data_IF_713168997954
#
_entry.id   IF_713168997954
#
_cell.length_a   1.000
_cell.length_b   1.000
_cell.length_c   1.000
_cell.angle_alpha   90.00
_cell.angle_beta   90.00
_cell.angle_gamma   90.00
#
_symmetry.space_group_name_H-M   'P 1'
#
loop_
_entity.id
_entity.type
_entity.pdbx_description
1 polymer ?
#
# COMPACT_ATOMS: atom_id res chain seq x y z
N UNK A 1 -8.71 0.14 -8.95
CA UNK A 1 -9.09 0.09 -7.83
C UNK A 1 -9.31 1.14 -6.94
N UNK A 2 -10.17 1.84 -6.87
CA UNK A 2 -10.38 2.85 -5.51
C UNK A 2 -10.46 1.85 -4.09
N UNK A 3 -10.36 1.60 -3.34
CA UNK A 3 -10.64 0.87 -2.25
C UNK A 3 -12.22 0.94 -2.42
N UNK A 4 -13.41 0.63 -3.11
CA UNK A 4 -14.34 0.41 -3.48
C UNK A 4 -14.93 -0.83 -2.91
N UNK A 5 -15.28 -0.38 -1.58
CA UNK A 5 -16.56 -0.55 -0.87
C UNK A 5 -17.62 0.16 -1.93
N UNK A 6 -18.77 -0.99 -2.54
CA UNK A 6 -20.20 -0.02 -3.05
C UNK A 6 -20.72 -0.17 -1.95
N UNK A 7 -21.72 0.75 -1.24
CA UNK A 7 -22.61 0.25 -0.16
C UNK A 7 -23.91 0.64 -1.12
N UNK A 8 -24.64 -0.17 -1.33
CA UNK A 8 -26.20 -0.23 -2.12
C UNK A 8 -27.36 -0.60 -1.10
N UNK A 9 -28.00 1.25 -1.20
CA UNK A 9 -29.32 1.00 -0.19
C UNK A 9 -30.54 0.19 -0.80
N UNK A 10 -30.95 -0.48 -0.14
CA UNK A 10 -31.93 -1.08 -0.59
C UNK A 10 -33.26 -1.60 0.70
N UNK A 11 -34.40 -0.57 0.65
CA UNK A 11 -35.57 -1.02 1.44
C UNK A 11 -35.06 -0.62 2.86
N UNK A 12 -34.04 0.34 3.28
CA UNK A 12 -34.08 1.13 4.54
C UNK A 12 -32.48 -0.24 4.92
N UNK A 13 -31.95 -0.94 3.98
CA UNK A 13 -31.18 -1.93 4.44
C UNK A 13 -29.55 -1.30 3.52
N UNK A 14 -28.61 -1.08 4.40
CA UNK A 14 -27.17 -0.50 3.96
C UNK A 14 -26.41 -2.28 3.74
N UNK A 15 -26.41 -2.44 2.28
CA UNK A 15 -25.05 -3.52 2.25
C UNK A 15 -23.93 -3.47 1.84
N UNK A 16 -22.75 -3.60 2.76
CA UNK A 16 -21.22 -3.11 2.39
C UNK A 16 -20.86 -4.50 1.85
N UNK A 17 -20.52 -4.30 0.20
CA UNK A 17 -19.78 -5.02 -0.64
C UNK A 17 -18.31 -4.70 -0.12
N UNK A 18 -17.45 -6.03 -0.11
CA UNK A 18 -15.85 -5.67 0.85
C UNK A 18 -15.00 -6.61 -0.67
N UNK A 19 -14.56 -5.84 -0.83
CA UNK A 19 -13.57 -6.61 -1.55
C UNK A 19 -12.36 -7.74 -1.29
N UNK A 20 -12.92 -8.86 -1.80
CA UNK A 20 -12.24 -10.12 -0.97
C UNK A 20 -10.54 -10.24 -1.82
N UNK A 21 -10.52 -9.88 -2.76
CA UNK A 21 -9.59 -9.81 -3.34
C UNK A 21 -8.17 -9.31 -3.14
N UNK A 22 -8.57 -7.90 -2.53
CA UNK A 22 -7.70 -7.19 -1.77
C UNK A 22 -7.26 -7.82 -0.21
N UNK A 23 -8.31 -8.07 0.39
CA UNK A 23 -8.11 -8.58 1.32
C UNK A 23 -7.43 -9.83 1.49
N UNK A 24 -7.46 -10.76 0.00
CA UNK A 24 -6.65 -11.54 0.28
C UNK A 24 -5.26 -11.17 -0.19
N UNK A 25 -5.02 -10.15 -0.81
CA UNK A 25 -3.83 -9.63 -1.49
C UNK A 25 -2.94 -8.96 -0.03
N UNK A 26 -3.62 -8.60 0.56
CA UNK A 26 -3.05 -7.57 2.16
C UNK A 26 -2.69 -8.74 2.89
N UNK A 27 -3.37 -9.63 3.02
CA UNK A 27 -3.11 -10.72 4.10
C UNK A 27 -1.88 -11.49 3.56
N UNK A 28 -1.80 -11.71 1.84
CA UNK A 28 -0.60 -12.60 1.17
C UNK A 28 0.57 -11.60 1.84
N UNK A 29 0.47 -10.30 1.49
CA UNK A 29 1.79 -9.25 1.84
C UNK A 29 1.74 -9.83 3.61
N UNK A 30 1.38 -9.60 3.78
CA UNK A 30 1.19 -9.44 5.65
C UNK A 30 1.85 -11.08 5.57
N UNK A 31 1.54 -12.57 5.40
CA UNK A 31 2.26 -13.27 5.53
C UNK A 31 3.53 -13.05 4.96
N UNK A 32 3.86 -12.47 3.99
CA UNK A 32 5.31 -12.41 3.72
C UNK A 32 6.32 -11.30 4.26
N UNK A 33 5.76 -10.68 5.09
CA UNK A 33 6.34 -9.46 5.77
C UNK A 33 6.69 -10.03 7.57
N UNK A 34 5.90 -11.20 7.74
CA UNK A 34 5.92 -12.53 8.78
C UNK A 34 6.94 -13.67 7.97
N UNK A 35 6.98 -13.82 7.41
CA UNK A 35 7.87 -15.26 6.70
C UNK A 35 9.29 -14.47 6.30
N UNK A 36 10.00 -13.42 6.95
CA UNK A 36 11.27 -13.13 6.49
C UNK A 36 11.90 -13.65 4.62
N UNK A 37 10.53 -13.36 4.18
CA UNK A 37 11.12 -13.57 2.52
C UNK A 37 11.97 -12.68 1.58
N UNK A 38 13.02 -13.69 0.79
CA UNK A 38 13.56 -13.21 0.34
C UNK A 38 12.81 -12.22 -0.96
N UNK A 39 13.37 -11.41 -0.97
CA UNK A 39 13.02 -10.08 -1.87
C UNK A 39 12.25 -10.07 -3.64
N UNK A 40 12.64 -10.94 -4.22
CA UNK A 40 12.30 -11.99 -5.52
C UNK A 40 11.68 -11.93 -5.12
N UNK A 41 10.67 -13.11 -4.34
CA UNK A 41 9.02 -13.15 -4.07
C UNK A 41 8.60 -11.69 -4.10
N UNK A 42 8.52 -11.13 -2.95
CA UNK A 42 7.45 -9.84 -2.88
C UNK A 42 7.73 -8.89 -4.51
N UNK A 43 9.14 -8.88 -4.95
CA UNK A 43 9.28 -7.75 -6.25
C UNK A 43 8.13 -9.06 -7.34
N UNK A 44 8.48 -10.00 -7.60
CA UNK A 44 7.31 -11.11 -8.20
C UNK A 44 5.72 -10.42 -8.00
N UNK A 45 5.59 -10.69 -7.12
CA UNK A 45 4.12 -10.00 -5.95
C UNK A 45 3.49 -8.74 -6.81
N UNK A 46 4.47 -7.53 -6.57
CA UNK A 46 4.28 -6.76 -6.56
C UNK A 46 4.55 -5.91 -8.36
N UNK A 47 4.66 -7.06 -9.27
CA UNK A 47 4.89 -7.08 -10.88
C UNK A 47 3.16 -7.73 -11.19
N UNK A 48 3.37 -8.60 -10.64
CA UNK A 48 1.81 -9.25 -10.91
C UNK A 48 0.62 -8.07 -10.54
N UNK A 49 0.81 -7.77 -8.91
CA UNK A 49 -0.40 -6.68 -9.06
C UNK A 49 -0.36 -5.39 -9.71
N UNK A 50 0.69 -4.99 -10.56
CA UNK A 50 0.63 -3.90 -11.41
C UNK A 50 0.10 -4.30 -12.84
N UNK A 51 0.52 -5.72 -13.18
CA UNK A 51 -0.10 -6.22 -14.08
C UNK A 51 -1.41 -6.18 -14.21
N UNK A 52 -2.10 -7.06 -12.99
CA UNK A 52 -3.46 -6.86 -12.91
C UNK A 52 -3.84 -5.07 -12.70
N UNK A 53 -3.57 -4.34 -12.52
CA UNK A 53 -3.60 -3.43 -12.05
C UNK A 53 -4.01 -2.46 -13.37
N UNK A 54 -2.96 -2.70 -14.12
CA UNK A 54 -2.74 -2.16 -15.76
C UNK A 54 -3.68 -2.95 -16.73
N UNK A 55 -3.58 -4.13 -16.50
CA UNK A 55 -4.86 -4.84 -17.04
C UNK A 55 -6.35 -4.46 -17.06
N UNK A 56 -6.59 -3.91 -15.70
CA UNK A 56 -8.19 -3.45 -15.45
C UNK A 56 -8.09 -1.96 -15.88
N UNK A 57 -7.67 -1.18 -16.19
CA UNK A 57 -7.19 -0.26 -16.60
C UNK A 57 -6.90 -0.21 -18.29
N UNK A 58 -7.02 -1.33 -18.73
CA UNK A 58 -7.40 -1.67 -20.16
C UNK A 58 -5.39 -1.74 -21.35
N UNK A 59 -4.50 -1.92 -20.28
CA UNK A 59 -2.92 -1.51 -20.56
C UNK A 59 -2.33 -3.13 -20.88
N UNK A 60 -3.12 -3.84 -21.77
CA UNK A 60 -2.76 -5.03 -22.03
C UNK A 60 -1.35 -5.30 -22.11
N UNK A 61 -0.81 -4.61 -22.98
CA UNK A 61 0.76 -4.90 -23.90
C UNK A 61 1.57 -4.19 -22.48
N UNK A 62 1.71 -3.65 -21.61
CA UNK A 62 2.25 -3.17 -20.50
C UNK A 62 1.86 -4.58 -19.17
N UNK A 63 0.93 -4.67 -19.32
CA UNK A 63 0.83 -5.77 -18.19
C UNK A 63 1.25 -7.26 -19.01
N UNK A 64 1.42 -7.18 -20.16
CA UNK A 64 2.05 -8.61 -20.11
C UNK A 64 3.43 -8.55 -19.91
N UNK A 65 3.88 -6.91 -20.50
CA UNK A 65 5.51 -6.64 -19.92
C UNK A 65 5.83 -7.23 -18.79
N UNK A 66 5.17 -6.82 -17.67
CA UNK A 66 5.66 -6.84 -16.75
C UNK A 66 5.39 -8.17 -15.88
N UNK A 67 4.37 -9.02 -16.85
CA UNK A 67 4.27 -10.35 -16.26
C UNK A 67 5.72 -11.16 -17.03
N UNK A 68 6.09 -10.61 -18.34
CA UNK A 68 7.35 -11.04 -18.89
C UNK A 68 8.44 -10.90 -18.41
N UNK A 69 8.70 -9.77 -17.46
CA UNK A 69 9.50 -9.19 -16.67
C UNK A 69 9.74 -9.94 -15.62
N UNK A 70 9.19 -10.56 -14.46
CA UNK A 70 8.84 -10.77 -13.20
C UNK A 70 9.34 -12.11 -13.41
N UNK A 71 8.24 -13.34 -14.59
CA UNK A 71 9.14 -14.53 -15.36
C UNK A 71 10.73 -14.63 -15.64
N UNK A 72 11.23 -13.56 -16.07
CA UNK A 72 12.64 -13.35 -16.61
C UNK A 72 13.11 -13.04 -15.31
N UNK A 73 12.93 -12.69 -14.43
CA UNK A 73 13.83 -12.57 -13.20
C UNK A 73 13.66 -14.01 -11.90
N UNK A 74 12.50 -14.10 -11.76
CA UNK A 74 12.22 -15.70 -11.18
C UNK A 74 13.17 -17.05 -12.53
N UNK A 75 13.31 -16.64 -13.18
CA UNK A 75 14.14 -17.92 -14.10
C UNK A 75 15.72 -17.88 -13.63
N UNK A 76 15.62 -15.79 -13.79
CA UNK A 76 17.73 -15.70 -13.20
C UNK A 76 17.53 -16.44 -12.01
N UNK A 77 16.68 -15.87 -11.20
CA UNK A 77 17.15 -16.41 -9.16
C UNK A 77 17.01 -18.35 -9.69
N UNK A 78 16.22 -18.42 -10.25
CA UNK A 78 16.07 -20.40 -10.35
C UNK A 78 17.81 -20.87 -10.77
N UNK A 79 18.36 -20.27 -11.62
CA UNK A 79 19.68 -20.12 -12.26
C UNK A 79 21.20 -20.12 -11.31
N UNK A 80 20.72 -18.65 -10.54
CA UNK A 80 22.07 -18.53 -9.44
C UNK A 80 21.59 -19.41 -8.48
N UNK A 81 20.04 -19.68 -7.95
CA UNK A 81 19.96 -20.68 -6.58
C UNK A 81 20.49 -22.28 -7.38
N UNK A 82 21.40 -22.35 -8.71
CA UNK A 82 21.37 -24.27 -9.31
C UNK A 82 20.37 -24.58 -9.63
N UNK A 83 19.20 -23.98 -9.31
CA UNK A 83 17.58 -25.02 -9.11
C UNK A 83 16.75 -25.26 -10.46
N UNK A 84 15.78 -26.23 -10.55
CA UNK A 84 14.89 -26.16 -11.80
C UNK A 84 14.27 -24.74 -11.69
N UNK A 85 13.04 -25.16 -12.77
CA UNK A 85 11.79 -24.28 -12.61
C UNK A 85 10.75 -23.70 -11.34
N UNK A 86 11.43 -25.15 -10.75
CA UNK A 86 10.78 -25.30 -9.26
C UNK A 86 11.56 -24.48 -7.94
N UNK A 87 11.41 -23.08 -7.75
CA UNK A 87 11.91 -22.70 -6.50
C UNK A 87 11.28 -22.96 -5.55
N UNK A 88 11.70 -24.15 -4.26
CA UNK A 88 10.66 -24.30 -3.54
C UNK A 88 10.96 -22.70 -2.18
N UNK A 89 9.99 -22.40 -2.51
CA UNK A 89 9.72 -21.06 -1.37
C UNK A 89 10.73 -21.28 -0.14
N UNK A 90 11.80 -21.17 0.27
CA UNK A 90 12.20 -21.00 1.96
C UNK A 90 11.19 -20.35 2.52
N UNK A 91 10.51 -21.02 3.26
CA UNK A 91 9.95 -20.25 4.58
C UNK A 91 10.21 -20.15 5.76
N UNK A 92 10.25 -19.46 6.37
CA UNK A 92 10.64 -19.57 8.39
C UNK A 92 8.88 -19.50 8.39
N UNK A 93 8.25 -20.63 8.59
CA UNK A 93 6.40 -20.05 8.99
C UNK A 93 6.99 -19.86 10.23
N UNK A 94 6.32 -18.71 10.66
CA UNK A 94 5.90 -18.09 11.79
C UNK A 94 4.72 -19.04 12.33
N UNK A 95 4.49 -19.84 13.28
CA UNK A 95 2.79 -20.63 13.58
C UNK A 95 1.70 -19.42 13.87
N UNK A 96 2.24 -18.38 14.07
CA UNK A 96 1.61 -17.15 14.65
C UNK A 96 0.90 -16.49 13.44
N UNK A 97 1.24 -17.15 12.22
CA UNK A 97 0.27 -16.33 10.85
C UNK A 97 -0.65 -17.20 10.91
N UNK A 98 -0.86 -19.04 10.85
CA UNK A 98 -1.73 -19.52 10.72
C UNK A 98 -2.91 -19.63 11.56
N UNK A 99 -2.94 -18.70 13.13
CA UNK A 99 -3.65 -18.30 13.98
C UNK A 99 -4.46 -17.34 13.49
N UNK A 100 -3.52 -16.69 13.11
CA UNK A 100 -4.07 -15.17 12.68
C UNK A 100 -4.98 -14.81 11.21
N UNK A 101 -4.46 -16.09 10.14
CA UNK A 101 -5.02 -15.95 9.27
C UNK A 101 -6.86 -17.06 9.77
N UNK A 102 -7.08 -18.41 10.49
CA UNK A 102 -7.81 -18.74 10.58
C UNK A 102 -8.56 -18.20 11.53
N UNK A 103 -8.23 -17.16 12.47
CA UNK A 103 -9.10 -15.95 13.09
C UNK A 103 -9.73 -15.13 12.21
N UNK A 104 -8.90 -15.05 11.24
CA UNK A 104 -9.57 -13.62 10.18
C UNK A 104 -9.12 -12.37 10.79
N UNK A 105 -8.39 -12.18 11.46
CA UNK A 105 -7.77 -10.75 12.15
C UNK A 105 -7.99 -9.73 11.04
N UNK A 106 -7.24 -10.01 10.34
CA UNK A 106 -6.70 -9.39 9.10
C UNK A 106 -8.40 -8.55 8.33
N UNK A 107 -8.73 -9.52 7.66
CA UNK A 107 -10.42 -9.52 7.28
C UNK A 107 -11.19 -8.59 7.92
N UNK A 108 -11.15 -9.05 9.50
CA UNK A 108 -11.35 -7.77 10.92
C UNK A 108 -11.45 -6.46 11.05
N UNK A 109 -10.20 -6.45 10.36
CA UNK A 109 -9.49 -5.22 10.14
C UNK A 109 -9.86 -4.44 8.59
N UNK A 110 -9.86 -5.00 8.09
CA UNK A 110 -10.46 -4.39 6.32
C UNK A 110 -12.14 -4.24 6.44
N UNK A 111 -12.43 -4.70 7.48
CA UNK A 111 -14.41 -5.00 7.54
C UNK A 111 -14.11 -3.99 8.27
N UNK A 112 -13.06 -3.86 9.61
CA UNK A 112 -13.99 -2.28 10.38
C UNK A 112 -13.80 -0.75 9.85
N UNK A 113 -12.52 -1.46 8.78
CA UNK A 113 -11.60 0.16 8.34
C UNK A 113 -12.77 0.64 6.87
N UNK A 114 -13.60 -0.32 6.33
CA UNK A 114 -14.86 -0.28 5.30
C UNK A 114 -15.70 0.61 6.05
N UNK A 115 -16.29 -0.07 7.05
CA UNK A 115 -16.82 0.26 8.41
C UNK A 115 -17.13 1.45 8.53
N UNK A 116 -15.87 2.05 8.28
CA UNK A 116 -15.56 3.40 9.26
C UNK A 116 -16.05 4.57 8.62
N UNK A 117 -15.44 4.13 7.40
CA UNK A 117 -15.86 5.60 6.32
C UNK A 117 -17.43 5.18 6.16
N UNK A 118 -18.21 4.42 5.89
CA UNK A 118 -19.84 3.90 6.17
C UNK A 118 -20.49 5.01 7.31
N UNK A 119 -19.76 5.03 8.22
CA UNK A 119 -20.12 5.59 9.91
C UNK A 119 -20.04 6.89 9.67
N UNK A 120 -19.13 7.36 9.63
CA UNK A 120 -18.70 8.59 8.91
C UNK A 120 -19.95 9.39 8.09
N UNK A 121 -20.28 8.89 7.43
CA UNK A 121 -21.44 9.22 6.58
C UNK A 121 -22.94 9.76 6.88
N UNK A 122 -23.12 7.98 7.94
CA UNK A 122 -24.53 8.11 8.69
C UNK A 122 -24.57 8.88 9.63
N UNK A 123 -23.38 9.46 10.30
CA UNK A 123 -23.25 9.96 11.58
C UNK A 123 -23.69 9.25 12.76
N UNK A 124 -23.44 8.06 13.57
CA UNK A 124 -23.94 6.91 13.84
C UNK A 124 -23.03 7.67 15.27
N UNK A 125 -24.16 7.80 16.63
CA UNK A 125 -23.72 8.46 17.87
C UNK A 125 -22.54 7.62 18.88
N UNK A 126 -23.21 6.05 18.42
CA UNK A 126 -21.80 5.06 19.33
C UNK A 126 -20.36 5.14 19.21
N UNK A 127 -20.18 5.62 17.50
CA UNK A 127 -19.01 6.06 16.88
C UNK A 127 -17.94 7.31 17.14
N UNK A 128 -18.99 8.23 17.07
CA UNK A 128 -18.70 9.49 17.27
C UNK A 128 -17.99 9.61 17.69
N UNK A 129 -17.97 9.15 19.67
CA UNK A 129 -17.34 8.95 20.41
C UNK A 129 -15.94 8.54 20.34
N UNK A 130 -15.63 8.09 19.40
CA UNK A 130 -14.21 7.17 19.12
C UNK A 130 -13.98 8.15 17.92
N UNK A 131 -14.46 8.37 17.04
CA UNK A 131 -13.88 8.92 15.94
C UNK A 131 -13.68 10.70 16.51
N UNK A 132 -14.69 11.29 17.62
CA UNK A 132 -14.14 13.00 18.29
C UNK A 132 -12.69 12.82 18.90
N UNK A 133 -12.41 11.29 19.62
CA UNK A 133 -11.33 11.28 20.40
C UNK A 133 -9.93 10.73 19.44
N UNK A 134 -10.62 9.97 18.03
CA UNK A 134 -9.37 10.47 16.87
C UNK A 134 -8.98 11.54 16.66
N UNK A 135 -9.82 12.57 16.48
CA UNK A 135 -10.02 14.11 16.13
C UNK A 135 -9.20 14.61 16.75
N UNK A 136 -9.30 14.66 18.25
CA UNK A 136 -8.62 15.63 19.22
C UNK A 136 -7.00 15.27 18.96
N UNK A 137 -6.87 13.62 19.19
CA UNK A 137 -5.30 13.19 19.24
C UNK A 137 -4.60 13.64 17.75
N UNK A 138 -5.45 13.65 16.62
CA UNK A 138 -4.71 14.59 15.25
C UNK A 138 -4.25 15.89 15.87
N UNK A 139 -4.78 16.86 15.87
CA UNK A 139 -5.15 17.45 16.40
C UNK A 139 -3.94 18.53 17.28
N UNK A 140 -3.57 17.13 18.59
CA UNK A 140 -2.73 17.95 19.40
C UNK A 140 -1.48 16.90 18.56
N UNK A 141 -1.76 16.37 17.70
CA UNK A 141 -0.09 15.70 16.88
C UNK A 141 0.43 16.08 15.54
N UNK A 142 -0.64 17.16 15.11
CA UNK A 142 -0.11 17.29 13.30
C UNK A 142 1.26 18.02 13.29
N UNK A 143 1.32 19.10 14.20
CA UNK A 143 2.21 20.00 14.45
C UNK A 143 3.73 19.43 14.93
N UNK A 144 4.69 19.66 14.61
CA UNK A 144 5.69 19.35 15.04
C UNK A 144 6.48 20.68 15.59
N UNK A 145 6.43 21.19 17.11
CA UNK A 145 7.07 22.52 17.67
C UNK A 145 8.02 22.28 18.18
N UNK A 146 9.18 21.53 17.75
CA UNK A 146 10.25 21.20 18.51
C UNK A 146 11.84 22.46 17.72
N UNK A 147 11.51 23.21 16.52
CA UNK A 147 11.98 23.96 15.92
C UNK A 147 11.46 25.25 16.37
N UNK A 148 12.26 26.21 15.50
CA UNK A 148 12.01 27.41 15.63
C UNK A 148 10.17 28.19 14.72
N UNK A 149 9.94 27.05 14.15
CA UNK A 149 9.16 27.51 13.11
C UNK A 149 8.16 26.21 13.19
N UNK A 150 7.11 26.10 13.73
CA UNK A 150 5.69 25.14 13.65
C UNK A 150 6.08 24.88 12.43
N UNK A 151 6.10 23.07 12.23
CA UNK A 151 5.67 22.27 10.89
C UNK A 151 4.88 21.35 11.32
N UNK A 152 4.20 20.94 9.92
CA UNK A 152 3.08 19.91 9.74
C UNK A 152 3.85 18.48 9.66
N UNK A 153 3.62 18.11 10.49
CA UNK A 153 4.03 16.47 10.60
C UNK A 153 4.07 15.50 9.08
N UNK A 154 2.36 15.68 8.94
CA UNK A 154 1.89 14.56 8.26
C UNK A 154 1.48 15.34 6.99
N UNK A 155 1.61 16.02 6.38
CA UNK A 155 1.44 16.82 5.07
C UNK A 155 2.71 16.98 4.47
N UNK A 156 3.24 16.84 3.32
CA UNK A 156 4.47 17.81 2.62
C UNK A 156 3.81 18.26 1.54
N UNK A 157 4.47 19.39 0.50
CA UNK A 157 4.72 19.70 -0.42
C UNK A 157 4.69 18.90 -1.73
N UNK A 158 3.72 18.87 -2.28
CA UNK A 158 4.29 18.06 -3.77
C UNK A 158 5.38 18.46 -4.41
N UNK A 159 6.20 17.17 -4.41
CA UNK A 159 7.75 17.08 -4.81
C UNK A 159 7.30 16.59 -6.41
N UNK A 160 7.66 17.03 -7.57
CA UNK A 160 7.75 16.17 -8.80
C UNK A 160 9.19 16.75 -9.69
N UNK A 161 9.36 15.87 -9.90
CA UNK A 161 10.63 14.94 -10.65
C UNK A 161 10.61 15.42 -11.87
N UNK A 162 11.24 16.44 -12.00
CA UNK A 162 10.98 17.19 -14.03
C UNK A 162 11.96 16.14 -14.49
N UNK A 163 11.69 16.19 -15.81
CA UNK A 163 12.35 15.43 -16.58
C UNK A 163 12.91 16.45 -18.10
N UNK A 164 13.85 16.00 -19.20
CA UNK A 164 13.97 16.95 -20.30
C UNK A 164 13.38 15.88 -20.85
N UNK A 165 13.60 16.30 -22.81
CA UNK A 165 13.50 15.96 -23.60
C UNK A 165 13.68 14.76 -23.74
N UNK A 166 15.41 14.92 -23.71
CA UNK A 166 15.80 13.49 -23.96
C UNK A 166 15.22 12.35 -22.52
N UNK A 167 14.98 12.58 -21.46
CA UNK A 167 14.57 12.12 -20.37
C UNK A 167 15.08 12.25 -18.87
N UNK A 168 16.51 13.01 -19.13
CA UNK A 168 17.58 13.33 -18.35
C UNK A 168 16.49 13.90 -17.04
N UNK A 169 17.13 14.16 -15.68
CA UNK A 169 16.82 14.82 -14.42
C UNK A 169 16.75 16.45 -14.85
N UNK A 170 16.13 16.86 -14.99
CA UNK A 170 15.96 18.35 -14.79
C UNK A 170 15.87 19.06 -13.55
N UNK A 171 16.05 18.55 -12.68
CA UNK A 171 15.95 18.84 -11.20
C UNK A 171 14.26 18.33 -10.72
N UNK A 172 14.09 19.23 -9.73
CA UNK A 172 13.11 19.40 -8.76
C UNK A 172 12.05 20.63 -8.74
N UNK A 173 10.95 20.10 -8.71
CA UNK A 173 9.97 21.50 -8.10
C UNK A 173 9.11 21.21 -6.80
N UNK A 174 9.23 21.60 -6.17
CA UNK A 174 8.63 21.68 -5.04
C UNK A 174 7.35 22.80 -4.94
N UNK A 175 6.07 22.12 -5.01
CA UNK A 175 5.18 23.29 -5.30
C UNK A 175 3.92 23.73 -4.11
N UNK A 176 4.47 24.44 -3.08
CA UNK A 176 4.44 25.09 -1.79
C UNK A 176 3.18 26.03 -2.22
N UNK A 177 2.44 26.47 -2.66
CA UNK A 177 1.82 27.47 -2.88
C UNK A 177 0.65 26.53 -3.33
N UNK A 178 0.40 25.63 -3.83
CA UNK A 178 -0.72 24.73 -3.65
C UNK A 178 -0.93 24.01 -2.70
N UNK A 179 -0.26 23.25 -2.23
CA UNK A 179 -0.26 22.91 -0.30
C UNK A 179 -1.20 23.44 0.47
N UNK A 180 -1.05 25.26 0.40
CA UNK A 180 -1.35 25.52 1.52
C UNK A 180 -3.07 25.80 1.35
N UNK A 181 -3.24 25.94 -0.18
CA UNK A 181 -4.94 25.99 -0.10
C UNK A 181 -5.79 24.64 -0.24
N UNK A 182 -4.79 23.67 -0.35
CA UNK A 182 -5.38 22.13 -0.52
C UNK A 182 -5.43 21.06 1.25
N UNK A 183 -4.20 21.81 1.91
CA UNK A 183 -4.25 21.39 3.49
C UNK A 183 -5.38 20.61 4.13
N UNK A 184 -6.40 21.94 4.34
CA UNK A 184 -7.82 21.94 4.98
C UNK A 184 -8.60 20.30 4.52
N UNK A 185 -8.49 20.09 3.23
CA UNK A 185 -8.78 19.35 2.35
C UNK A 185 -8.52 17.71 2.90
N UNK A 186 -7.01 18.03 2.51
CA UNK A 186 -5.56 16.96 2.79
C UNK A 186 -6.18 16.56 4.23
N UNK A 187 -5.79 17.11 5.43
CA UNK A 187 -6.11 17.07 6.67
C UNK A 187 -7.42 16.05 6.90
N UNK A 188 -8.39 17.39 6.48
CA UNK A 188 -10.20 16.02 6.03
C UNK A 188 -9.94 14.59 5.87
N UNK A 189 -9.11 14.40 4.67
CA UNK A 189 -8.86 13.15 4.46
C UNK A 189 -7.99 12.13 5.30
N UNK A 190 -6.60 12.47 5.49
CA UNK A 190 -6.08 11.42 6.39
C UNK A 190 -6.88 11.40 7.64
N UNK A 191 -7.43 12.41 8.43
CA UNK A 191 -8.63 12.52 9.83
C UNK A 191 -9.30 10.94 9.01
N UNK A 192 -9.91 11.58 8.37
CA UNK A 192 -10.79 10.16 7.96
C UNK A 192 -10.55 8.47 7.81
N UNK A 193 -9.16 8.65 7.18
CA UNK A 193 -8.50 7.38 6.85
C UNK A 193 -7.75 6.52 8.52
N UNK A 194 -8.00 7.44 9.22
CA UNK A 194 -7.02 7.32 10.64
C UNK A 194 -8.37 7.14 11.40
N UNK A 195 -9.65 7.21 10.84
CA UNK A 195 -10.72 7.26 12.28
C UNK A 195 -11.26 5.94 11.66
N UNK A 196 -11.39 5.49 10.46
CA UNK A 196 -11.70 3.81 9.49
C UNK A 196 -10.25 3.03 10.07
N UNK A 197 -9.57 3.22 10.33
CA UNK A 197 -8.36 2.77 11.57
C UNK A 197 -8.94 2.61 12.57
N UNK A 198 -8.96 3.42 13.05
CA UNK A 198 -9.41 2.95 14.63
C UNK A 198 -10.45 1.95 14.61
N UNK A 199 -11.36 2.15 14.23
CA UNK A 199 -12.58 1.37 14.22
C UNK A 199 -12.32 -0.32 13.65
N UNK A 200 -11.20 -0.47 12.59
CA UNK A 200 -10.26 -1.53 11.89
C UNK A 200 -9.68 -2.05 13.45
N UNK A 201 -8.80 -1.58 13.93
CA UNK A 201 -8.19 -1.95 15.14
C UNK A 201 -9.31 -2.54 16.59
N UNK A 202 -10.07 -1.43 16.27
CA UNK A 202 -11.00 -2.29 17.69
C UNK A 202 -12.35 -3.46 17.46
N UNK A 203 -12.30 -3.67 15.81
CA UNK A 203 -13.02 -4.71 15.23
C UNK A 203 -12.03 -6.43 15.20
N UNK A 204 -11.24 -5.92 14.75
CA UNK A 204 -9.41 -6.51 14.91
C UNK A 204 -9.16 -7.48 16.07
N UNK A 205 -9.19 -6.90 17.07
CA UNK A 205 -9.38 -6.74 19.01
C UNK A 205 -10.27 -8.01 19.42
N UNK A 206 -11.38 -7.62 18.74
CA UNK A 206 -12.46 -8.39 19.28
C UNK A 206 -12.30 -10.22 18.52
N UNK A 207 -11.46 -9.93 17.34
CA UNK A 207 -11.48 -11.63 16.59
C UNK A 207 -10.11 -11.92 17.49
N UNK A 208 -9.14 -11.30 17.60
CA UNK A 208 -8.16 -11.67 18.21
C UNK A 208 -8.17 -12.03 19.96
N UNK A 209 -9.29 -11.63 21.01
CA UNK A 209 -9.68 -11.99 21.69
C UNK A 209 -10.25 -13.48 21.51
N UNK A 210 -11.30 -13.65 20.56
CA UNK A 210 -11.66 -14.65 20.83
C UNK A 210 -11.35 -15.94 20.38
N UNK A 211 -9.66 -15.60 19.45
CA UNK A 211 -8.85 -16.87 19.09
C UNK A 211 -7.41 -16.97 20.32
N UNK A 212 -7.83 -16.29 21.40
CA UNK A 212 -6.95 -16.09 22.25
C UNK A 212 -5.36 -15.86 21.59
N UNK A 213 -5.43 -15.01 20.95
CA UNK A 213 -3.93 -14.59 20.17
C UNK A 213 -3.66 -12.94 21.10
N UNK A 214 -2.17 -13.39 20.99
CA UNK A 214 -1.80 -12.34 22.05
C UNK A 214 -1.44 -10.74 21.44
N UNK A 215 -1.61 -9.91 22.48
CA UNK A 215 -1.42 -8.47 21.78
C UNK A 215 -0.25 -8.00 21.33
N UNK A 216 0.84 -8.56 21.50
CA UNK A 216 2.12 -8.21 21.33
C UNK A 216 2.27 -8.46 19.58
N UNK A 217 1.71 -9.86 19.56
CA UNK A 217 1.51 -9.83 17.82
C UNK A 217 0.68 -9.14 16.99
N UNK A 218 -0.79 -9.04 17.52
CA UNK A 218 -1.37 -8.21 17.05
C UNK A 218 -1.10 -6.50 16.73
N UNK A 219 -0.34 -6.21 18.20
CA UNK A 219 0.50 -4.89 17.51
C UNK A 219 0.91 -4.87 16.10
N UNK A 220 2.52 -5.39 16.60
CA UNK A 220 3.69 -5.69 15.29
C UNK A 220 2.84 -6.10 14.07
N UNK A 221 1.63 -6.76 14.06
CA UNK A 221 1.04 -6.67 12.61
C UNK A 221 0.33 -5.35 12.27
N UNK A 222 -0.40 -4.56 12.79
CA UNK A 222 -0.72 -3.66 12.39
C UNK A 222 -0.14 -2.64 11.61
N UNK A 223 1.26 -2.39 12.13
CA UNK A 223 2.32 -1.52 11.86
C UNK A 223 2.94 -2.03 10.49
N UNK A 224 2.92 -2.95 10.41
CA UNK A 224 3.27 -4.00 8.99
C UNK A 224 1.73 -4.19 8.16
N UNK A 225 0.90 -4.61 8.34
CA UNK A 225 -0.18 -3.71 7.87
C UNK A 225 -0.40 -2.62 6.86
N UNK A 226 -0.19 -1.72 7.87
CA UNK A 226 -0.35 -0.09 7.41
C UNK A 226 0.34 0.49 6.46
N UNK A 227 1.81 -0.42 6.47
CA UNK A 227 2.59 -0.22 5.39
C UNK A 227 2.67 -0.85 4.34
N UNK A 228 2.09 -2.37 4.52
CA UNK A 228 2.09 -3.09 3.04
C UNK A 228 0.91 -2.27 2.17
N UNK A 229 -0.44 -1.73 2.82
CA UNK A 229 -1.42 -1.25 2.15
C UNK A 229 -0.71 0.23 1.50
N UNK A 230 -0.10 0.87 2.37
CA UNK A 230 0.61 1.64 1.54
C UNK A 230 1.44 1.82 0.36
N UNK A 231 2.10 0.32 0.41
CA UNK A 231 2.83 0.18 -0.91
C UNK A 231 1.81 -0.63 -1.53
N UNK A 232 0.74 -1.05 -1.74
CA UNK A 232 -0.68 -1.40 -2.68
C UNK A 232 -0.85 0.06 -3.25
N UNK A 233 -0.94 0.82 -2.40
CA UNK A 233 -1.89 2.07 -2.50
C UNK A 233 -0.75 3.08 -3.07
N UNK A 234 0.70 3.41 -3.15
CA UNK A 234 1.67 3.89 -4.22
C UNK A 234 1.43 2.92 -5.24
N UNK A 235 1.48 1.99 -5.39
CA UNK A 235 1.37 1.30 -7.07
C UNK A 235 0.49 1.79 -7.81
N UNK A 236 -0.60 1.60 -7.25
CA UNK A 236 -1.73 2.18 -8.08
C UNK A 236 -2.27 3.53 -7.91
N UNK A 237 -1.54 4.22 -6.88
CA UNK A 237 -1.61 5.98 -7.22
C UNK A 237 -0.61 5.93 -8.81
N UNK A 238 0.25 5.20 -8.56
CA UNK A 238 1.48 5.86 -9.65
C UNK A 238 1.18 4.95 -11.06
N UNK A 239 0.62 4.04 -11.10
CA UNK A 239 0.85 3.14 -12.47
C UNK A 239 0.06 4.17 -13.66
N UNK A 240 -1.56 4.78 -13.31
CA UNK A 240 -1.93 5.53 -14.35
C UNK A 240 -1.12 6.82 -14.69
N UNK A 241 0.57 7.42 -13.81
CA UNK A 241 0.85 8.40 -13.78
C UNK A 241 2.31 8.12 -14.73
N UNK A 242 2.40 7.03 -14.67
CA UNK A 242 3.70 6.28 -15.43
C UNK A 242 4.00 7.06 -16.99
N UNK A 243 5.33 7.37 -17.54
CA UNK A 243 5.20 8.21 -19.01
C UNK A 243 4.84 7.20 -20.00
N UNK A 244 4.40 7.63 -20.71
CA UNK A 244 4.38 6.03 -22.28
C UNK A 244 5.03 7.14 -23.38
N UNK A 245 5.70 6.38 -24.26
CA UNK A 245 6.89 6.30 -25.00
C UNK A 245 7.60 8.35 -24.54
N UNK A 246 7.88 9.42 -25.89
CA UNK A 246 8.05 10.57 -25.61
C UNK A 246 7.81 11.33 -24.96
N UNK A 247 6.09 11.20 -25.12
CA UNK A 247 5.95 11.94 -23.75
C UNK A 247 6.06 11.48 -21.93
N UNK A 248 7.52 12.12 -21.73
CA UNK A 248 7.77 12.84 -20.30
C UNK A 248 7.46 14.68 -20.17
N UNK A 249 6.65 14.53 -18.82
CA UNK A 249 7.37 15.95 -18.65
C UNK A 249 6.67 16.06 -16.83
N UNK A 250 7.60 15.76 -15.79
CA UNK A 250 7.05 15.58 -14.78
C UNK A 250 6.39 14.08 -14.22
N UNK A 251 6.86 13.46 -13.08
CA UNK A 251 6.36 12.73 -12.24
C UNK A 251 6.16 12.97 -10.67
N UNK A 252 5.13 13.23 -10.01
CA UNK A 252 5.03 13.84 -8.90
C UNK A 252 4.96 12.84 -8.06
N UNK A 253 6.06 13.31 -7.24
CA UNK A 253 5.96 11.85 -5.60
C UNK A 253 4.97 11.60 -5.37
N UNK A 254 4.88 10.35 -4.63
CA UNK A 254 3.63 9.67 -3.79
C UNK A 254 3.64 10.46 -2.52
N UNK A 255 2.44 11.13 -2.32
CA UNK A 255 2.43 11.90 -1.11
C UNK A 255 1.82 10.28 -0.04
N UNK A 256 2.16 10.46 1.23
CA UNK A 256 1.62 9.14 1.73
C UNK A 256 0.93 9.53 3.43
N UNK A 257 0.20 8.97 3.56
CA UNK A 257 -0.73 8.95 5.05
C UNK A 257 -0.35 7.75 5.86
N UNK A 258 0.37 7.62 5.80
CA UNK A 258 1.49 6.39 5.93
C UNK A 258 1.97 6.53 7.61
N UNK A 259 2.77 7.98 7.82
CA UNK A 259 2.89 8.61 8.70
C UNK A 259 2.20 8.98 9.66
N UNK A 260 0.84 9.79 9.53
CA UNK A 260 -0.64 9.81 10.65
C UNK A 260 -0.85 8.76 11.03
N UNK A 261 -0.78 7.59 9.67
CA UNK A 261 -1.77 6.40 10.37
C UNK A 261 -1.26 5.24 11.67
N UNK A 262 0.06 5.86 11.20
CA UNK A 262 1.58 5.22 12.07
C UNK A 262 1.09 5.61 13.77
N UNK A 263 1.60 6.88 13.59
CA UNK A 263 1.18 8.06 14.69
C UNK A 263 0.38 7.86 15.59
N UNK A 264 -0.87 7.86 15.08
CA UNK A 264 -2.73 7.59 15.67
C UNK A 264 -2.42 6.72 15.72
N UNK A 265 -2.06 5.42 14.86
CA UNK A 265 -2.03 3.95 15.91
C UNK A 265 -1.39 3.59 16.79
N UNK A 266 -0.51 4.21 17.29
CA UNK A 266 0.17 4.09 18.37
C UNK A 266 -0.33 4.86 19.89
N UNK A 267 -0.78 6.58 19.11
CA UNK A 267 -1.86 6.84 20.32
C UNK A 267 -2.94 6.38 20.93
N UNK A 268 -3.34 5.38 19.39
CA UNK A 268 -4.88 4.86 19.85
C UNK A 268 -4.53 3.62 21.01
N UNK A 269 -3.01 2.88 20.78
CA UNK A 269 -3.05 2.03 21.35
C UNK A 269 -2.55 2.47 22.84
N UNK A 270 -2.17 3.31 22.81
CA UNK A 270 -1.78 4.14 24.42
C UNK A 270 -2.96 4.39 25.13
N UNK A 271 -4.06 4.94 24.47
CA UNK A 271 -5.06 5.54 25.05
C UNK A 271 -5.97 4.40 25.22
N UNK A 272 -6.28 3.03 24.46
CA UNK A 272 -6.16 1.77 24.80
C UNK A 272 -6.13 0.89 26.14
N UNK A 273 -4.70 1.52 26.26
CA UNK A 273 -3.88 0.23 27.16
C UNK A 273 -4.31 1.18 28.51
N UNK A 274 -4.43 3.01 28.44
CA UNK A 274 -4.44 3.49 29.66
C UNK A 274 -6.70 3.60 30.04
N UNK A 275 -7.08 3.13 29.29
CA UNK A 275 -8.56 3.05 29.31
C UNK A 275 -9.25 4.49 28.77
N UNK A 276 -8.86 5.04 28.21
CA UNK A 276 -9.30 6.39 27.86
C UNK A 276 -9.93 6.28 26.33
N UNK A 277 -9.78 5.63 25.41
CA UNK A 277 -10.58 5.55 24.68
C UNK A 277 -11.90 4.50 24.31
N UNK A 278 -13.16 5.25 24.20
CA UNK A 278 -14.46 4.77 24.16
C UNK A 278 -14.61 3.49 23.55
N UNK A 279 -14.22 2.45 24.12
CA UNK A 279 -14.64 1.39 23.77
C UNK A 279 -15.42 0.27 24.67
N UNK A 280 -15.43 -1.27 23.79
CA UNK A 280 -15.98 -2.08 25.14
C UNK A 280 -14.56 -2.05 25.85
N UNK A 281 -15.07 -2.85 26.98
CA UNK A 281 -14.15 -3.46 28.61
C UNK A 281 -13.02 -4.34 28.49
N UNK A 282 -13.68 -5.29 27.52
CA UNK A 282 -13.04 -6.55 26.92
C UNK A 282 -11.68 -6.19 26.32
N UNK A 283 -12.21 -5.33 24.79
CA UNK A 283 -11.06 -4.72 24.33
C UNK A 283 -9.91 -3.51 25.19
N UNK A 284 -10.03 -3.31 26.57
CA UNK A 284 -9.56 -2.04 27.12
C UNK A 284 -8.73 -3.12 27.84
N UNK A 285 -8.84 -4.45 28.25
CA UNK A 285 -8.51 -5.02 29.10
C UNK A 285 -7.54 -5.74 28.39
N UNK A 286 -7.80 -6.59 26.64
CA UNK A 286 -6.81 -6.87 26.15
C UNK A 286 -5.58 -5.59 26.15
N UNK A 287 -5.73 -4.69 25.49
CA UNK A 287 -4.86 -3.80 25.47
C UNK A 287 -3.97 -3.69 26.32
N UNK A 288 -4.76 -3.68 27.77
CA UNK A 288 -4.04 -3.26 29.21
C UNK A 288 -2.51 -4.48 29.18
N UNK A 289 -2.58 -5.18 28.65
CA UNK A 289 -1.70 -6.56 28.97
C UNK A 289 -0.86 -5.96 27.79
N UNK A 290 -0.44 -5.33 26.72
CA UNK A 290 1.00 -4.89 26.30
C UNK A 290 1.84 -4.68 27.38
N UNK A 291 3.00 -4.98 26.67
CA UNK A 291 3.85 -4.77 27.52
C UNK A 291 4.65 -3.64 27.59
N UNK A 292 4.97 -2.56 28.52
CA UNK A 292 5.14 -0.94 28.42
C UNK A 292 6.06 -0.70 27.82
N UNK A 293 7.17 -1.66 27.81
CA UNK A 293 8.68 -1.20 27.31
C UNK A 293 8.59 -1.45 25.31
N UNK A 294 7.61 -2.41 25.20
CA UNK A 294 7.17 -2.21 23.34
C UNK A 294 6.63 -0.30 23.05
N UNK A 295 5.90 -0.14 23.99
CA UNK A 295 4.96 0.81 23.33
C UNK A 295 5.90 2.17 24.02
N UNK A 296 7.00 2.34 24.96
CA UNK A 296 7.97 3.21 24.90
C UNK A 296 9.24 3.16 23.75
N UNK A 297 9.30 2.27 23.33
CA UNK A 297 10.38 2.32 22.11
C UNK A 297 9.93 2.97 20.98
N UNK A 298 8.18 2.74 20.74
CA UNK A 298 7.82 3.52 19.71
C UNK A 298 7.60 4.89 19.96
N UNK A 299 7.29 5.05 21.57
CA UNK A 299 6.83 6.29 21.67
C UNK A 299 8.37 7.36 21.74
N UNK A 300 9.58 6.86 21.63
CA UNK A 300 10.77 7.09 21.85
C UNK A 300 11.28 7.56 20.51
N UNK A 301 10.73 6.50 19.39
CA UNK A 301 10.75 6.53 17.84
C UNK A 301 10.06 8.12 17.22
N UNK A 302 9.07 8.15 18.25
CA UNK A 302 7.92 9.40 17.34
C UNK A 302 9.11 10.88 18.30
N UNK A 303 9.64 10.81 19.26
CA UNK A 303 10.10 12.11 19.97
C UNK A 303 11.32 11.94 19.27
N UNK A 304 12.21 11.36 18.51
CA UNK A 304 13.53 11.53 17.85
C UNK A 304 13.19 11.88 16.77
N UNK A 305 12.03 11.96 16.13
CA UNK A 305 11.19 12.14 14.39
C UNK A 305 11.80 10.87 13.82
N UNK A 306 11.81 10.04 13.95
CA UNK A 306 12.66 8.58 13.36
C UNK A 306 11.34 7.90 12.97
N UNK A 307 10.25 7.67 13.13
CA UNK A 307 8.68 7.64 12.83
C UNK A 307 8.70 8.04 11.17
N UNK A 308 8.68 9.29 11.56
CA UNK A 308 8.47 10.01 10.00
C UNK A 308 9.56 9.20 8.91
N UNK A 309 10.80 9.13 9.78
CA UNK A 309 11.79 8.33 8.40
C UNK A 309 10.86 6.54 7.88
N UNK A 310 10.36 6.27 9.30
CA UNK A 310 9.90 4.74 8.86
C UNK A 310 8.73 4.75 7.96
N UNK A 311 7.55 5.87 7.98
CA UNK A 311 6.61 6.01 7.75
C UNK A 311 6.65 6.84 6.25
N UNK A 312 7.90 7.29 6.24
CA UNK A 312 8.07 7.72 4.04
C UNK A 312 8.74 6.37 3.77
N UNK A 313 9.35 5.62 4.47
CA UNK A 313 9.92 4.45 3.76
C UNK A 313 9.91 3.95 2.01
N UNK A 314 8.66 3.74 2.63
CA UNK A 314 7.99 3.04 1.13
C UNK A 314 8.19 4.41 0.28
N UNK A 315 7.51 5.47 0.52
CA UNK A 315 7.53 6.51 -0.50
C UNK A 315 8.99 7.30 -1.01
N UNK A 316 10.06 6.73 0.05
CA UNK A 316 11.64 7.26 -0.26
C UNK A 316 11.75 5.71 -1.13
N UNK A 317 11.97 5.15 -1.16
CA UNK A 317 12.13 3.88 -1.89
C UNK A 317 11.44 4.28 -3.72
N UNK A 318 10.63 3.99 -3.47
CA UNK A 318 9.49 4.63 -5.09
C UNK A 318 10.33 5.81 -5.34
N UNK A 319 10.54 6.88 -4.77
CA UNK A 319 11.56 8.08 -5.17
C UNK A 319 12.59 7.36 -5.98
N UNK A 320 13.42 6.54 -5.23
CA UNK A 320 15.10 6.30 -5.56
C UNK A 320 14.74 5.10 -7.04
N UNK A 321 13.36 4.40 -6.80
CA UNK A 321 13.30 3.38 -7.98
C UNK A 321 12.37 4.27 -9.47
N UNK A 322 11.81 5.33 -9.03
CA UNK A 322 11.97 6.38 -10.02
C UNK A 322 13.22 6.75 -11.12
N UNK A 323 13.52 7.51 -10.01
CA UNK A 323 15.29 8.02 -10.77
C UNK A 323 15.97 6.79 -11.53
N UNK A 324 16.12 5.90 -10.60
CA UNK A 324 17.06 4.80 -11.19
C UNK A 324 16.58 4.38 -12.40
N UNK A 325 15.17 4.36 -12.49
CA UNK A 325 14.44 3.48 -13.98
C UNK A 325 14.83 4.61 -15.06
N UNK A 326 14.61 5.70 -14.84
CA UNK A 326 14.09 6.79 -15.60
C UNK A 326 15.77 7.50 -15.94
N UNK A 327 16.66 7.17 -15.45
CA UNK A 327 18.16 7.86 -15.29
C UNK A 327 19.35 7.10 -14.96
N UNK A 328 19.02 5.84 -14.54
CA UNK A 328 20.14 4.97 -14.89
C UNK A 328 20.84 5.41 -13.46
N UNK A 329 20.85 6.47 -12.78
CA UNK A 329 21.29 6.51 -11.70
C UNK A 329 20.72 7.50 -10.38
N UNK A 330 21.08 7.25 -9.33
CA UNK A 330 20.30 8.25 -8.06
C UNK A 330 20.75 9.51 -8.30
N UNK A 331 19.61 10.75 -8.23
CA UNK A 331 20.25 11.65 -8.01
C UNK A 331 21.23 12.90 -7.20
N UNK A 332 21.27 14.12 -7.28
CA UNK A 332 22.21 14.43 -6.06
C UNK A 332 20.83 15.22 -5.16
N UNK A 333 21.44 15.18 -4.09
CA UNK A 333 20.14 15.79 -2.74
C UNK A 333 20.00 17.02 -3.28
N UNK A 334 18.93 17.48 -3.37
CA UNK A 334 18.35 18.87 -2.89
C UNK A 334 18.86 19.41 -1.60
N UNK A 335 19.20 20.71 -1.61
CA UNK A 335 19.75 21.33 -0.45
C UNK A 335 18.42 21.46 0.46
N UNK A 336 18.25 20.63 1.21
CA UNK A 336 16.23 20.74 1.90
C UNK A 336 16.77 21.60 2.98
N UNK A 337 17.79 21.95 4.14
CA UNK A 337 17.76 22.98 4.64
C UNK A 337 17.07 24.25 4.80
N UNK A 338 17.30 24.78 3.74
CA UNK A 338 17.10 25.86 3.45
C UNK A 338 15.89 26.47 2.84
N UNK A 339 15.78 25.19 1.95
CA UNK A 339 13.90 25.05 1.52
C UNK A 339 13.15 25.08 2.78
N UNK A 340 13.44 23.95 3.81
CA UNK A 340 12.77 23.92 4.94
C UNK A 340 12.28 25.31 5.73
N UNK A 341 13.36 26.15 5.60
CA UNK A 341 13.67 27.34 6.54
C UNK A 341 12.47 28.29 5.64
N UNK A 342 12.58 28.30 4.56
CA UNK A 342 12.02 29.32 3.50
C UNK A 342 10.47 28.57 3.41
N UNK A 343 9.85 27.58 3.66
CA UNK A 343 8.83 27.15 3.02
C UNK A 343 7.70 27.12 4.57
N UNK A 344 8.81 27.17 5.60
CA UNK A 344 8.35 27.11 7.29
C UNK A 344 7.28 25.90 7.58
N UNK A 345 5.83 26.35 8.13
CA UNK A 345 4.54 25.39 8.32
C UNK A 345 4.72 24.21 6.89
N UNK A 346 4.81 24.53 5.82
CA UNK A 346 4.21 24.22 4.27
C UNK A 346 5.64 23.24 4.10
N UNK A 347 6.66 23.36 4.85
CA UNK A 347 7.99 22.55 4.25
C UNK A 347 7.61 21.12 4.46
N UNK A 348 6.71 20.78 5.70
CA UNK A 348 6.73 19.53 6.86
C UNK A 348 7.30 18.45 6.55
N UNK A 349 7.28 17.52 5.44
CA UNK A 349 8.14 16.12 5.84
C UNK A 349 9.44 16.22 5.17
N UNK A 350 9.71 17.67 3.99
CA UNK A 350 10.83 17.37 2.79
C UNK A 350 11.99 17.33 3.37
N UNK A 351 12.16 17.38 4.86
CA UNK A 351 13.66 16.91 4.87
C UNK A 351 13.96 15.57 4.58
N UNK A 352 12.86 14.66 4.81
CA UNK A 352 12.97 13.19 4.24
C UNK A 352 13.30 13.14 2.95
N UNK A 353 12.68 13.84 2.21
CA UNK A 353 12.74 13.42 0.97
C UNK A 353 14.12 13.23 0.45
N UNK A 354 14.72 13.27 0.72
CA UNK A 354 16.21 13.04 -0.04
C UNK A 354 16.62 11.77 0.36
N UNK A 355 16.55 11.30 1.38
CA UNK A 355 16.56 10.06 2.04
C UNK A 355 16.83 8.58 1.27
N UNK A 356 16.29 8.45 0.22
CA UNK A 356 16.58 7.75 -1.09
C UNK A 356 18.10 7.40 -1.18
N UNK A 357 19.00 8.58 -1.37
CA UNK A 357 20.04 8.64 -1.36
C UNK A 357 21.12 8.00 -0.52
N UNK A 358 20.23 8.02 0.54
CA UNK A 358 21.44 6.85 1.66
C UNK A 358 21.43 5.59 1.45
N UNK A 359 20.67 5.21 0.21
CA UNK A 359 20.43 3.88 0.21
C UNK A 359 21.26 3.44 -1.29
N UNK A 360 22.16 2.33 -1.46
CA UNK A 360 22.56 2.07 -2.41
C UNK A 360 21.60 1.69 -3.40
N UNK A 361 22.59 2.04 -4.97
CA UNK A 361 21.65 1.62 -6.32
C UNK A 361 21.48 0.34 -5.96
N UNK A 362 22.24 -0.95 -5.48
CA UNK A 362 21.60 -2.26 -5.49
C UNK A 362 20.47 -2.71 -4.70
N UNK A 363 19.99 -1.84 -3.92
CA UNK A 363 19.29 -2.31 -2.88
C UNK A 363 17.68 -2.10 -3.97
N UNK A 364 17.36 -1.32 -5.31
CA UNK A 364 16.36 -0.98 -5.92
C UNK A 364 16.87 -2.16 -7.24
N UNK A 365 17.65 -3.28 -7.33
CA UNK A 365 17.94 -4.03 -8.11
C UNK A 365 17.72 -5.79 -7.64
N UNK A 366 16.49 -6.57 -7.87
CA UNK A 366 16.18 -8.02 -7.51
C UNK A 366 17.29 -8.80 -7.50
N UNK A 367 17.60 -8.56 -8.77
CA UNK A 367 18.98 -9.23 -9.44
C UNK A 367 20.26 -9.49 -8.37
N UNK A 368 20.62 -8.40 -7.45
CA UNK A 368 21.20 -8.02 -6.68
C UNK A 368 21.12 -8.42 -5.06
N UNK A 369 19.74 -8.89 -4.89
CA UNK A 369 18.94 -9.55 -3.81
C UNK A 369 19.09 -11.16 -4.08
N UNK A 370 19.57 -11.55 -4.53
CA UNK A 370 19.75 -13.31 -4.77
C UNK A 370 20.28 -13.93 -3.88
N UNK A 371 21.47 -13.29 -3.17
CA UNK A 371 22.21 -13.74 -2.34
C UNK A 371 21.96 -13.35 -0.88
N UNK A 372 20.42 -12.51 -0.67
CA UNK A 372 19.75 -11.70 0.73
C UNK A 372 19.27 -13.36 1.77
N UNK A 373 19.60 -13.11 3.07
CA UNK A 373 19.30 -13.73 4.09
C UNK A 373 18.38 -12.89 5.06
N UNK A 374 17.59 -13.69 5.64
CA UNK A 374 17.02 -13.05 6.84
C UNK A 374 17.36 -12.44 8.31
N UNK A 375 18.85 -12.67 8.11
CA UNK A 375 20.21 -11.97 9.26
C UNK A 375 20.81 -10.90 8.24
N UNK A 376 20.20 -10.36 7.39
CA UNK A 376 20.97 -9.00 6.63
C UNK A 376 19.98 -7.87 7.59
N UNK A 377 19.92 -6.71 7.68
CA UNK A 377 19.36 -5.95 8.42
C UNK A 377 18.08 -4.84 7.45
N UNK A 378 17.86 -5.79 6.46
CA UNK A 378 17.11 -5.30 5.29
C UNK A 378 16.19 -5.64 5.38
N UNK A 379 14.91 -4.85 4.98
CA UNK A 379 13.67 -5.23 4.59
C UNK A 379 13.22 -6.11 3.38
N UNK A 380 13.20 -6.95 3.08
CA UNK A 380 12.91 -7.85 1.97
C UNK A 380 11.80 -7.84 1.65
N UNK A 381 10.90 -7.51 1.97
CA UNK A 381 9.42 -6.99 1.25
C UNK A 381 9.67 -5.23 0.41
N UNK A 382 10.52 -4.54 1.12
CA UNK A 382 10.55 -3.08 0.68
C UNK A 382 11.23 -3.17 -0.02
N UNK A 383 12.29 -3.87 -0.52
CA UNK A 383 13.38 -4.21 -1.42
C UNK A 383 13.02 -4.75 -2.45
N UNK A 384 12.08 -5.64 -2.00
CA UNK A 384 11.02 -5.89 -3.43
C UNK A 384 10.67 -5.43 -4.55
N UNK A 385 9.23 -4.38 -3.50
CA UNK A 385 8.69 -3.42 -3.49
C UNK A 385 9.27 -2.32 -4.39
N UNK A 386 10.54 -1.55 -3.92
CA UNK A 386 11.31 -0.95 -4.72
C UNK A 386 11.77 -1.38 -6.16
N UNK A 387 12.32 -2.56 -6.12
CA UNK A 387 12.95 -3.04 -7.37
C UNK A 387 11.49 -3.43 -8.48
N UNK A 388 10.51 -3.78 -8.28
CA UNK A 388 9.64 -4.10 -8.46
C UNK A 388 8.81 -2.37 -9.71
N UNK A 389 9.06 -1.38 -8.55
CA UNK A 389 8.47 -0.42 -9.21
C UNK A 389 9.36 0.65 -10.33
N UNK A 390 10.65 0.24 -9.67
CA UNK A 390 11.77 0.54 -10.45
C UNK A 390 11.71 -0.43 -12.12
N UNK A 391 11.68 -1.90 -12.37
CA UNK A 391 11.27 -2.42 -13.78
C UNK A 391 10.34 -2.03 -13.96
N UNK A 392 8.62 -1.50 -13.36
CA UNK A 392 7.88 -0.71 -13.84
C UNK A 392 7.88 0.41 -14.30
N UNK A 393 8.67 1.37 -13.86
CA UNK A 393 8.71 2.20 -14.27
C UNK A 393 9.81 2.23 -15.65
N UNK A 394 10.44 1.27 -15.82
CA UNK A 394 11.93 1.57 -16.91
C UNK A 394 11.06 0.72 -17.95
N UNK A 395 9.90 -0.44 -17.82
CA UNK A 395 9.21 -1.04 -18.79
C UNK A 395 8.01 -0.07 -19.56
N UNK A 396 7.50 1.07 -18.77
CA UNK A 396 6.45 2.16 -18.99
C UNK A 396 7.12 3.37 -19.85
N UNK A 397 8.42 3.66 -19.32
CA UNK A 397 8.90 4.19 -20.04
C UNK A 397 9.76 3.86 -21.10
N UNK A 398 9.42 2.52 -21.52
CA UNK A 398 10.47 1.99 -23.23
C UNK A 398 9.05 1.25 -23.91
N UNK A 399 7.68 1.47 -23.49
CA UNK A 399 6.89 1.14 -24.39
C UNK A 399 6.55 1.86 -25.21
N UNK A 400 6.50 1.82 -26.36
CA UNK A 400 6.27 2.69 -27.44
C UNK A 400 5.24 2.07 -28.44
N UNK A 401 4.59 1.07 -27.78
CA UNK A 401 3.20 0.32 -28.39
C UNK A 401 2.11 1.24 -27.84
N UNK A 402 0.91 1.63 -29.20
CA UNK A 402 -0.22 2.26 -28.97
C UNK A 402 -1.21 1.75 -27.76
N UNK A 403 -1.32 2.66 -26.84
CA UNK A 403 -2.12 2.12 -25.61
C UNK A 403 -3.66 1.54 -25.87
N UNK A 404 -3.83 0.29 -26.22
CA UNK A 404 -5.48 -0.43 -26.58
C UNK A 404 -6.24 0.26 -25.13
N UNK A 405 -7.46 0.86 -25.51
CA UNK A 405 -8.29 1.59 -24.40
C UNK A 405 -9.16 0.63 -24.60
N UNK A 406 -9.32 -0.05 -23.87
CA UNK A 406 -10.68 -1.25 -23.45
C UNK A 406 -10.54 -0.62 -21.75
N UNK A 407 -11.04 -0.22 -21.47
CA UNK A 407 -11.07 0.33 -19.73
C UNK A 407 -12.04 -1.39 -19.51
N UNK A 408 -12.23 -2.19 -18.72
CA UNK A 408 -13.20 -2.51 -17.46
C UNK A 408 -14.23 -1.82 -17.32
N UNK A 409 -13.99 -0.71 -16.10
CA UNK A 409 -14.95 0.18 -16.00
C UNK A 409 -16.14 0.61 -16.87
N UNK A 410 -15.54 1.28 -18.39
CA UNK A 410 -16.16 1.85 -19.43
C UNK A 410 -16.76 0.70 -20.27
N UNK A 411 -16.60 -0.72 -19.85
CA UNK A 411 -17.92 -1.37 -19.99
C UNK A 411 -18.98 -2.18 -19.26
N UNK A 412 -18.39 -1.83 -17.72
CA UNK A 412 -19.16 -1.77 -17.00
C UNK A 412 -20.43 -0.81 -16.43
N UNK A 413 -19.93 0.22 -16.39
CA UNK A 413 -20.58 1.65 -16.76
C UNK A 413 -21.69 1.22 -17.84
N UNK A 414 -21.77 1.07 -18.58
CA UNK A 414 -22.38 1.06 -20.19
C UNK A 414 -23.57 -0.16 -19.76
N UNK A 415 -23.42 -1.25 -19.16
CA UNK A 415 -24.44 -2.23 -18.91
C UNK A 415 -24.77 -3.37 -20.33
N UNK A 416 -24.02 -3.13 -21.20
CA UNK A 416 -24.21 -3.76 -22.79
C UNK A 416 -23.18 -5.24 -22.56
N UNK A 417 -24.30 -6.00 -21.93
CA UNK A 417 -23.74 -7.01 -21.91
C UNK A 417 -22.59 -7.69 -23.18
N UNK A 418 -23.12 -7.24 -24.39
CA UNK A 418 -22.38 -7.37 -25.72
C UNK A 418 -21.15 -7.01 -25.72
N UNK A 419 -21.14 -6.21 -25.31
CA UNK A 419 -19.75 -5.45 -25.25
C UNK A 419 -18.88 -6.26 -24.17
N UNK A 420 -19.20 -6.33 -23.25
CA UNK A 420 -18.73 -7.68 -21.77
C UNK A 420 -18.59 -8.92 -22.54
N UNK A 421 -18.93 -9.46 -23.20
CA UNK A 421 -18.75 -10.71 -23.81
C UNK A 421 -17.46 -10.20 -24.93
N UNK A 422 -17.98 -9.21 -25.65
CA UNK A 422 -16.45 -9.29 -26.42
C UNK A 422 -15.24 -8.88 -25.80
N UNK A 423 -15.34 -8.13 -24.65
CA UNK A 423 -14.14 -7.74 -23.45
C UNK A 423 -13.88 -9.56 -22.80
N UNK A 424 -14.54 -10.47 -22.74
CA UNK A 424 -14.52 -11.88 -22.51
C UNK A 424 -13.75 -12.55 -23.40
N UNK A 425 -14.12 -12.63 -24.61
CA UNK A 425 -13.78 -12.52 -25.92
C UNK A 425 -12.18 -12.35 -26.33
N UNK A 426 -11.89 -11.08 -26.44
CA UNK A 426 -10.68 -10.66 -26.45
C UNK A 426 -9.58 -11.03 -25.57
N UNK A 427 -10.19 -11.11 -24.14
CA UNK A 427 -9.49 -12.04 -23.63
C UNK A 427 -9.45 -13.17 -23.21
N UNK A 428 -10.05 -14.03 -24.19
CA UNK A 428 -10.26 -15.11 -24.17
C UNK A 428 -9.17 -15.39 -25.83
N UNK A 429 -9.02 -14.79 -26.58
CA UNK A 429 -8.01 -14.60 -27.71
C UNK A 429 -6.32 -14.14 -27.29
N UNK A 430 -5.97 -13.67 -26.16
CA UNK A 430 -4.62 -13.28 -25.64
C UNK A 430 -4.30 -13.95 -25.10
N UNK A 431 -5.07 -14.97 -23.97
CA UNK A 431 -4.27 -16.21 -23.08
C UNK A 431 -4.82 -17.21 -23.96
N UNK A 432 -3.19 -17.90 -24.63
CA UNK A 432 -2.89 -18.87 -25.47
C UNK A 432 -3.50 -20.42 -24.30
N UNK A 433 -4.96 -20.70 -24.34
CA UNK A 433 -5.33 -21.89 -23.82
C UNK A 433 -4.88 -23.38 -23.46
N UNK A 434 -3.82 -23.25 -24.25
CA UNK A 434 -3.36 -24.53 -24.13
C UNK A 434 -2.89 -25.17 -22.85
N UNK A 435 -3.40 -25.40 -22.08
CA UNK A 435 -2.84 -26.04 -20.75
C UNK A 435 -3.64 -25.54 -19.49
N UNK A 436 -5.39 -25.05 -19.33
CA UNK A 436 -6.26 -25.34 -18.62
C UNK A 436 -6.92 -26.78 -19.02
N UNK A 437 -6.88 -27.59 -17.68
CA UNK A 437 -7.58 -28.79 -17.55
C UNK A 437 -9.27 -28.74 -18.70
N UNK A 438 -9.24 -29.37 -19.71
CA UNK A 438 -11.04 -29.17 -20.49
C UNK A 438 -11.86 -29.51 -19.31
N UNK A 439 -11.55 -30.44 -18.84
CA UNK A 439 -12.88 -30.99 -17.30
C UNK A 439 -13.38 -29.62 -16.38
N UNK A 440 -12.20 -28.78 -16.04
CA UNK A 440 -12.40 -28.20 -15.13
C UNK A 440 -13.09 -26.61 -15.64
N UNK A 441 -12.55 -26.74 -16.98
CA UNK A 441 -13.05 -25.50 -18.16
C UNK A 441 -14.65 -26.12 -18.30
N UNK A 442 -14.79 -27.26 -18.55
CA UNK A 442 -16.75 -27.63 -18.78
C UNK A 442 -16.99 -27.85 -17.67
N UNK A 443 -16.56 -27.77 -16.18
CA UNK A 443 -17.42 -27.85 -15.19
C UNK A 443 -17.75 -26.61 -14.60
N UNK A 444 -16.81 -25.44 -14.92
CA UNK A 444 -16.97 -23.75 -14.38
C UNK A 444 -18.31 -23.27 -15.44
N UNK A 445 -18.28 -23.84 -16.86
CA UNK A 445 -19.17 -23.42 -17.41
C UNK A 445 -20.82 -24.02 -17.15
N UNK A 446 -21.06 -25.29 -17.01
CA UNK A 446 -21.88 -25.81 -16.11
C UNK A 446 -22.51 -25.40 -14.97
N UNK A 447 -21.26 -24.88 -14.56
CA UNK A 447 -21.77 -24.16 -12.84
C UNK A 447 -22.30 -22.91 -13.23
N UNK A 448 -21.99 -21.84 -13.77
CA UNK A 448 -22.26 -20.71 -14.47
C UNK A 448 -23.67 -20.66 -15.19
N UNK A 449 -23.98 -21.92 -15.76
CA UNK A 449 -25.53 -22.08 -16.34
C UNK A 449 -26.47 -22.88 -15.71
N UNK A 450 -26.06 -23.30 -14.58
CA UNK A 450 -27.62 -23.63 -13.38
C UNK A 450 -28.16 -22.48 -12.78
N UNK A 451 -29.36 -22.48 -12.93
CA UNK A 451 -30.18 -21.40 -12.49
C UNK A 451 -30.19 -21.97 -10.58
N UNK A 452 -29.42 -20.97 -10.22
CA UNK A 452 -29.10 -20.86 -8.47
C UNK A 452 -31.12 -21.27 -7.47
N UNK A 453 -30.81 -22.46 -7.52
CA UNK A 453 -32.46 -22.67 -6.83
C UNK A 453 -32.46 -21.94 -5.62
N UNK A 454 -33.74 -21.34 -5.95
CA UNK A 454 -34.04 -20.31 -4.82
C UNK A 454 -34.40 -21.36 -3.72
N UNK A 455 -33.63 -21.53 -2.13
CA UNK A 455 -33.50 -21.86 -1.41
C UNK A 455 -33.79 -21.32 -0.12
#
# INVERSE_FOLDING_TARGET
MQWSSVVLGRNGTHIAFVDVEQANALSFLMARGLWAEMPIFSYAEFMIRGAEALYDDGDLLLAAALSERANARLREYCRYCESGSIILRPKAVDPVLLELMEANVLLSFIIGHELGHLLQQVGNAGVVALFDWVVARYDESHLDKSGQIARERFLGPEIVQKFDSDGTAAGYAVQGTKLARLMPGMRGQQIKEVQSDALGVIMSSAASIAAGIRVEILFGIFLAVLENTEMLMVLRRLLPRLPRGEKRAAIPLENTSLIARQFLFLRLVRGLKDGSVPVPVNILHYWSTLPEETLKHFETLIDDGRLEQIGLRSGIMVRGSIELALQGSLGKAPVTADLVEKLGMVAGNLIVASAHLGYPEATYMVERSFGWTPSDDNDGVLYGFASAVRDICDLAASEKRPRQSLRRADILRNGEDARFVEFLRSVRTQVSLNRLNPEWASRFEHLLREPIAAS
#
